data_IF_007031285750
#
_entry.id   IF_007031285750
#
_cell.length_a   1.000
_cell.length_b   1.000
_cell.length_c   1.000
_cell.angle_alpha   90.00
_cell.angle_beta   90.00
_cell.angle_gamma   90.00
#
_symmetry.space_group_name_H-M   'P 1'
#
loop_
_entity.id
_entity.type
_entity.pdbx_description
1 polymer ?
#
# COMPACT_ATOMS: atom_id res chain seq x y z
N UNK A 1 -30.37 31.04 -41.72
CA UNK A 1 -30.08 30.19 -40.98
C UNK A 1 -29.11 29.07 -41.25
N UNK A 2 -27.84 29.37 -40.84
CA UNK A 2 -26.69 28.88 -41.27
C UNK A 2 -26.20 27.52 -40.53
N UNK A 3 -26.41 26.45 -41.62
CA UNK A 3 -26.80 25.34 -41.39
C UNK A 3 -25.01 24.60 -41.15
N UNK A 4 -24.29 25.57 -41.63
CA UNK A 4 -22.30 25.26 -41.37
C UNK A 4 -21.97 25.65 -39.58
N UNK A 5 -22.78 26.63 -39.12
CA UNK A 5 -22.19 26.32 -37.43
C UNK A 5 -23.16 25.44 -36.71
N UNK A 6 -24.60 24.96 -36.98
CA UNK A 6 -24.66 24.04 -36.08
C UNK A 6 -24.35 22.17 -36.72
N UNK A 7 -24.04 22.41 -37.68
CA UNK A 7 -22.81 20.95 -37.96
C UNK A 7 -21.35 21.05 -37.69
N UNK A 8 -20.87 22.13 -37.55
CA UNK A 8 -19.61 22.10 -36.35
C UNK A 8 -20.21 22.24 -35.03
N UNK A 9 -21.10 22.77 -34.06
CA UNK A 9 -21.11 22.08 -32.59
C UNK A 9 -21.86 20.85 -32.68
N UNK A 10 -22.49 20.04 -33.35
CA UNK A 10 -23.03 18.64 -33.83
C UNK A 10 -21.59 17.89 -33.53
N UNK A 11 -20.18 18.58 -34.08
CA UNK A 11 -19.02 17.25 -34.67
C UNK A 11 -18.25 17.52 -33.27
N UNK A 12 -18.78 18.81 -33.05
CA UNK A 12 -17.49 18.86 -31.51
C UNK A 12 -17.77 18.30 -30.31
N UNK A 13 -19.09 17.87 -30.06
CA UNK A 13 -20.30 17.43 -29.01
C UNK A 13 -19.43 15.94 -29.36
N UNK A 14 -19.68 14.99 -30.91
CA UNK A 14 -19.55 14.14 -30.84
C UNK A 14 -18.16 13.18 -30.74
N UNK A 15 -16.69 14.55 -31.06
CA UNK A 15 -15.59 14.17 -30.53
C UNK A 15 -15.16 14.18 -28.90
N UNK A 16 -16.10 14.77 -28.33
CA UNK A 16 -15.86 14.74 -26.75
C UNK A 16 -16.61 13.88 -26.13
N UNK A 17 -17.19 12.64 -26.92
CA UNK A 17 -18.19 11.50 -26.18
C UNK A 17 -17.35 10.63 -26.50
N UNK A 18 -16.67 10.47 -27.73
CA UNK A 18 -15.63 8.86 -27.69
C UNK A 18 -14.56 8.87 -27.37
N UNK A 19 -13.88 10.07 -26.30
CA UNK A 19 -12.89 9.78 -25.81
C UNK A 19 -12.84 9.42 -24.84
N UNK A 20 -13.61 9.09 -23.15
CA UNK A 20 -13.91 8.43 -22.71
C UNK A 20 -14.32 6.74 -22.10
N UNK A 21 -13.91 5.84 -23.09
CA UNK A 21 -14.05 4.61 -23.29
C UNK A 21 -12.58 4.16 -23.62
N UNK A 22 -11.78 4.68 -23.07
CA UNK A 22 -10.24 3.86 -23.05
C UNK A 22 -9.39 3.59 -21.59
N UNK A 23 -10.23 3.48 -20.44
CA UNK A 23 -9.46 3.49 -19.16
C UNK A 23 -10.76 2.95 -17.89
N UNK A 24 -11.39 2.14 -18.45
CA UNK A 24 -11.92 0.79 -17.79
C UNK A 24 -11.23 -0.64 -17.36
N UNK A 25 -10.03 -0.61 -17.25
CA UNK A 25 -9.52 -1.85 -17.07
C UNK A 25 -8.58 -2.18 -15.65
N UNK A 26 -9.52 -2.23 -14.70
CA UNK A 26 -9.72 -2.62 -13.33
C UNK A 26 -9.48 -4.04 -13.48
N UNK A 27 -8.83 -4.80 -13.54
CA UNK A 27 -8.29 -6.05 -13.81
C UNK A 27 -6.72 -5.89 -12.59
N UNK A 28 -6.72 -5.99 -12.09
CA UNK A 28 -5.72 -6.08 -10.76
C UNK A 28 -4.55 -6.70 -12.06
N UNK A 29 -3.61 -6.01 -12.47
CA UNK A 29 -2.28 -6.12 -12.78
C UNK A 29 -1.33 -6.54 -12.30
N UNK A 30 -1.74 -8.22 -11.22
CA UNK A 30 -0.61 -9.03 -10.50
C UNK A 30 1.00 -8.61 -11.44
N UNK A 31 2.00 -7.26 -11.38
CA UNK A 31 2.75 -7.63 -11.66
C UNK A 31 3.37 -8.29 -11.87
N UNK A 32 4.03 -8.34 -13.05
CA UNK A 32 5.07 -9.42 -13.39
C UNK A 32 6.71 -9.22 -12.97
N UNK A 33 6.55 -8.70 -11.76
CA UNK A 33 8.04 -8.40 -11.07
C UNK A 33 7.94 -9.23 -10.08
N UNK A 34 9.69 -9.74 -10.01
CA UNK A 34 9.87 -10.76 -9.08
C UNK A 34 8.55 -10.56 -7.52
N UNK A 35 7.86 -10.85 -7.25
CA UNK A 35 6.99 -10.58 -6.13
C UNK A 35 7.68 -11.46 -5.25
N UNK A 36 8.57 -11.05 -3.70
CA UNK A 36 9.84 -11.32 -3.26
C UNK A 36 7.93 -12.39 -2.09
N UNK A 37 8.54 -12.93 -1.85
CA UNK A 37 7.65 -14.33 -1.00
C UNK A 37 7.40 -13.23 0.50
N UNK A 38 6.25 -13.34 1.06
CA UNK A 38 6.07 -13.09 2.52
C UNK A 38 7.10 -13.32 3.17
N UNK A 39 7.75 -15.33 3.01
CA UNK A 39 8.74 -15.41 4.06
C UNK A 39 10.24 -14.76 3.47
N UNK A 40 10.29 -14.84 2.50
CA UNK A 40 11.78 -13.67 1.91
C UNK A 40 11.70 -12.32 2.31
N UNK A 41 10.39 -11.96 2.04
CA UNK A 41 10.25 -10.15 3.16
C UNK A 41 10.67 -9.98 4.28
N UNK A 42 9.92 -10.90 5.46
CA UNK A 42 10.01 -11.26 6.32
C UNK A 42 11.89 -11.17 6.81
N UNK A 43 12.04 -12.16 6.31
CA UNK A 43 13.57 -12.56 6.50
C UNK A 43 14.28 -11.37 6.21
N UNK A 44 14.30 -10.93 5.08
CA UNK A 44 14.85 -9.66 4.58
C UNK A 44 14.52 -8.06 5.63
N UNK A 45 13.73 -7.94 6.65
CA UNK A 45 13.06 -7.05 7.32
C UNK A 45 13.59 -7.41 8.87
N UNK A 46 14.08 -8.94 9.17
CA UNK A 46 14.51 -9.12 10.51
C UNK A 46 16.77 -8.77 10.55
N UNK A 47 16.96 -7.43 10.88
CA UNK A 47 18.16 -7.12 10.65
C UNK A 47 19.07 -7.65 11.85
N UNK A 48 18.17 -7.71 12.70
CA UNK A 48 18.49 -8.37 13.87
C UNK A 48 19.09 -9.59 14.34
N UNK A 49 18.37 -10.32 13.60
CA UNK A 49 17.87 -11.68 13.26
C UNK A 49 17.92 -12.32 14.50
N UNK A 50 16.67 -11.75 15.32
CA UNK A 50 16.32 -12.26 16.85
C UNK A 50 14.82 -13.70 16.27
N UNK A 51 14.63 -13.25 14.96
CA UNK A 51 13.51 -14.47 14.43
C UNK A 51 12.07 -13.79 14.89
N UNK A 52 12.18 -12.36 15.01
CA UNK A 52 10.89 -11.57 14.99
C UNK A 52 11.25 -10.35 14.65
N UNK A 53 10.16 -9.56 13.36
CA UNK A 53 10.38 -8.11 12.91
C UNK A 53 9.44 -7.29 14.14
N UNK A 54 10.49 -6.54 14.93
CA UNK A 54 9.89 -5.73 14.91
C UNK A 54 9.19 -4.48 14.44
N UNK A 55 8.66 -3.22 15.01
CA UNK A 55 8.21 -2.51 14.36
C UNK A 55 9.14 -1.20 13.81
N UNK A 56 10.68 -1.34 14.44
CA UNK A 56 11.30 -0.30 13.54
C UNK A 56 12.05 -0.58 12.43
N UNK A 57 11.94 -2.33 12.57
CA UNK A 57 12.04 -2.63 11.37
C UNK A 57 11.64 -2.63 10.31
N UNK A 58 9.97 -2.95 10.65
CA UNK A 58 9.40 -2.85 9.47
C UNK A 58 8.93 -1.39 9.07
N UNK A 59 9.16 -0.56 10.25
CA UNK A 59 9.14 1.39 9.57
C UNK A 59 10.65 1.28 8.65
N UNK A 60 11.71 1.06 9.24
CA UNK A 60 12.84 1.18 8.37
C UNK A 60 12.70 0.59 6.60
N UNK A 61 11.98 -0.54 7.03
CA UNK A 61 11.94 -1.39 5.38
C UNK A 61 10.56 -0.46 4.88
N UNK A 62 9.56 -0.42 5.35
CA UNK A 62 8.50 0.04 4.62
C UNK A 62 9.11 1.56 4.01
N UNK A 63 9.55 2.72 5.01
CA UNK A 63 10.27 3.80 4.44
C UNK A 63 11.41 3.52 3.72
N UNK A 64 12.00 2.78 3.04
CA UNK A 64 13.04 2.53 2.44
C UNK A 64 12.46 1.87 0.90
N UNK A 65 11.16 1.75 0.53
CA UNK A 65 10.03 1.30 -0.14
C UNK A 65 9.43 2.29 -1.05
N UNK A 66 9.11 3.08 0.23
CA UNK A 66 7.81 4.16 -0.22
C UNK A 66 8.01 5.33 0.19
N UNK A 67 9.65 5.56 0.84
CA UNK A 67 10.18 7.20 1.51
C UNK A 67 9.79 7.26 2.52
N UNK A 68 10.04 8.32 3.23
CA UNK A 68 10.14 8.60 4.32
C UNK A 68 9.42 9.31 4.66
N UNK A 69 8.62 8.87 6.05
CA UNK A 69 7.34 8.84 6.77
C UNK A 69 5.75 8.84 5.89
N UNK A 70 6.21 7.82 5.97
CA UNK A 70 5.30 6.72 5.16
C UNK A 70 4.34 6.13 6.00
N UNK A 71 3.11 6.29 6.27
CA UNK A 71 2.23 5.91 7.12
C UNK A 71 3.14 5.92 8.53
N UNK A 72 3.66 7.55 9.14
CA UNK A 72 4.37 7.54 10.29
C UNK A 72 3.43 7.31 11.48
N UNK A 73 2.15 7.94 11.61
CA UNK A 73 0.87 7.90 12.28
C UNK A 73 0.69 6.11 12.52
N UNK A 74 0.32 5.61 11.51
CA UNK A 74 0.33 3.99 11.70
C UNK A 74 1.48 3.63 12.54
N UNK A 75 2.54 3.52 12.32
CA UNK A 75 3.94 3.00 13.04
C UNK A 75 4.18 3.91 14.31
N UNK A 76 3.48 4.73 14.52
CA UNK A 76 3.61 5.18 16.09
C UNK A 76 2.14 4.57 17.02
N UNK A 77 1.63 4.48 16.49
CA UNK A 77 0.27 3.80 17.14
C UNK A 77 0.63 2.22 17.36
N UNK A 78 1.12 1.75 16.45
CA UNK A 78 1.76 0.20 16.61
C UNK A 78 2.46 -0.04 17.58
N UNK A 79 3.88 1.55 17.67
CA UNK A 79 4.79 1.65 18.43
C UNK A 79 4.39 1.38 20.12
N UNK A 80 3.61 2.40 20.15
CA UNK A 80 2.63 2.74 21.56
C UNK A 80 1.77 1.37 21.80
N UNK A 81 1.29 0.72 20.54
CA UNK A 81 0.88 -0.92 21.17
C UNK A 81 1.48 -1.54 21.69
N UNK A 82 2.84 -1.67 21.18
CA UNK A 82 3.61 -2.73 21.68
C UNK A 82 4.99 -2.21 22.74
N UNK A 83 4.82 -1.15 22.98
CA UNK A 83 5.32 -0.76 24.19
C UNK A 83 4.17 -0.96 25.87
N UNK A 84 3.01 -0.70 25.24
CA UNK A 84 1.61 -1.53 26.17
C UNK A 84 1.63 -2.80 25.99
N UNK A 85 2.60 -3.36 26.47
CA UNK A 85 2.83 -4.51 26.32
C UNK A 85 1.23 -5.40 27.21
N UNK A 86 0.26 -5.94 26.92
CA UNK A 86 -0.41 -5.93 27.86
C UNK A 86 -0.19 -7.04 28.63
N UNK A 87 -0.26 -6.58 29.72
CA UNK A 87 0.04 -7.18 31.48
C UNK A 87 -0.11 -9.02 31.37
N UNK A 88 0.73 -9.90 31.05
CA UNK A 88 0.82 -11.16 31.63
C UNK A 88 0.47 -11.54 30.39
N UNK A 89 0.87 -12.48 29.41
CA UNK A 89 -0.15 -13.47 28.77
C UNK A 89 -0.26 -14.41 29.62
N UNK A 90 -0.92 -15.22 29.33
CA UNK A 90 -1.97 -16.49 30.36
C UNK A 90 -0.61 -17.70 30.24
N UNK A 91 -0.15 -17.37 29.18
CA UNK A 91 0.88 -18.22 28.94
C UNK A 91 2.51 -18.02 30.18
N UNK A 92 2.76 -16.79 30.48
CA UNK A 92 3.88 -16.50 31.75
C UNK A 92 3.57 -17.22 32.75
N UNK A 93 2.45 -17.83 32.99
CA UNK A 93 2.26 -18.68 34.56
C UNK A 93 3.50 -19.55 35.04
N UNK A 94 4.23 -19.73 36.11
CA UNK A 94 5.37 -20.12 36.27
C UNK A 94 4.81 -21.58 36.55
N UNK A 95 5.59 -22.30 36.18
CA UNK A 95 5.07 -24.00 36.48
C UNK A 95 5.83 -24.58 37.43
N UNK A 96 4.94 -24.45 38.69
CA UNK A 96 5.56 -24.67 40.42
C UNK A 96 4.56 -25.97 39.58
#
# INVERSE_FOLDING_TARGET
>A
MNNKLIQYFVCFWCIALFTCAASAQEGAQYSSLPYMTVAESIAAMDTDHDGIVSVHEIRVFIESTHGKGYQGKVFDDMEKSAENRSCGSSFSKSLY
#
